data_IF_719110669951
#
_entry.id   IF_719110669951
#
_cell.length_a   1.000
_cell.length_b   1.000
_cell.length_c   1.000
_cell.angle_alpha   90.00
_cell.angle_beta   90.00
_cell.angle_gamma   90.00
#
_symmetry.space_group_name_H-M   'P 1'
#
loop_
_entity.id
_entity.type
_entity.pdbx_description
1 polymer ?
#
# COMPACT_ATOMS: atom_id res chain seq x y z
N UNK A 1 -24.73 13.82 32.36
CA UNK A 1 -23.99 14.33 31.73
C UNK A 1 -23.78 13.53 30.77
N UNK A 2 -22.80 13.58 29.80
CA UNK A 2 -22.25 12.83 28.30
C UNK A 2 -20.77 13.17 28.51
N UNK A 3 -20.09 12.51 28.18
CA UNK A 3 -18.58 12.71 27.80
C UNK A 3 -18.20 12.08 26.59
N UNK A 4 -17.29 12.62 26.00
CA UNK A 4 -16.43 12.23 25.03
C UNK A 4 -15.99 13.13 23.49
N UNK A 5 -15.50 12.31 23.08
CA UNK A 5 -14.65 13.38 21.62
C UNK A 5 -15.63 13.53 20.68
N UNK A 6 -15.47 15.02 19.92
CA UNK A 6 -16.20 15.25 19.00
C UNK A 6 -16.03 15.12 18.11
N UNK A 7 -16.41 14.69 16.98
CA UNK A 7 -16.25 14.75 15.76
C UNK A 7 -17.30 15.10 14.63
N UNK A 8 -17.05 15.85 13.37
CA UNK A 8 -17.60 16.00 12.26
C UNK A 8 -18.45 15.21 12.17
N UNK A 9 -19.45 15.38 10.95
CA UNK A 9 -19.90 14.29 9.99
C UNK A 9 -18.72 14.29 8.97
N UNK A 10 -19.11 13.19 8.76
CA UNK A 10 -18.11 12.00 7.69
C UNK A 10 -18.36 13.17 6.40
N UNK A 11 -17.64 13.02 5.15
CA UNK A 11 -17.77 13.15 4.25
C UNK A 11 -18.20 12.03 3.50
N UNK A 12 -18.44 12.40 1.95
CA UNK A 12 -18.87 11.15 1.05
C UNK A 12 -20.07 10.62 0.74
N UNK A 13 -20.73 9.92 0.07
CA UNK A 13 -21.65 9.31 -0.43
C UNK A 13 -21.47 7.80 0.43
N UNK A 14 -22.17 7.94 1.32
CA UNK A 14 -22.79 6.24 2.01
C UNK A 14 -24.27 6.04 1.87
N UNK A 15 -24.73 5.26 1.37
CA UNK A 15 -26.52 5.02 1.54
C UNK A 15 -26.50 4.24 2.75
N UNK A 16 -27.37 5.09 3.65
CA UNK A 16 -27.81 4.09 4.27
C UNK A 16 -28.96 2.95 4.21
N UNK A 17 -28.23 1.80 4.96
CA UNK A 17 -29.36 0.57 4.07
C UNK A 17 -29.76 -0.19 5.58
N UNK A 18 -31.16 -0.62 4.87
CA UNK A 18 -31.65 -1.52 6.65
C UNK A 18 -31.74 -2.79 5.95
N UNK A 19 -31.24 -3.36 7.50
CA UNK A 19 -30.75 -4.56 7.58
C UNK A 19 -31.25 -5.08 8.78
N UNK A 20 -32.54 -6.42 8.48
CA UNK A 20 -32.89 -7.09 9.63
C UNK A 20 -33.10 -5.92 11.17
N UNK A 21 -33.73 -4.92 10.13
CA UNK A 21 -34.71 -3.93 11.15
C UNK A 21 -33.27 -2.73 11.75
N UNK A 22 -32.50 -3.15 11.69
CA UNK A 22 -31.07 -2.09 11.47
C UNK A 22 -30.92 -1.24 10.54
N UNK A 23 -30.60 0.12 10.80
CA UNK A 23 -29.52 0.86 10.00
C UNK A 23 -28.10 0.66 10.13
N UNK A 24 -27.72 0.28 8.87
CA UNK A 24 -25.87 0.35 8.53
C UNK A 24 -25.86 1.18 7.64
N UNK A 25 -24.47 1.61 7.71
CA UNK A 25 -23.74 2.52 6.43
C UNK A 25 -22.65 2.74 6.99
N UNK A 26 -21.74 2.60 5.73
CA UNK A 26 -19.99 2.90 6.25
C UNK A 26 -19.87 3.62 6.77
N UNK A 27 -20.57 4.77 6.55
CA UNK A 27 -20.05 6.38 6.95
C UNK A 27 -20.71 6.76 8.24
N UNK A 28 -20.50 7.90 9.18
CA UNK A 28 -20.54 8.49 10.07
C UNK A 28 -21.49 10.23 9.36
N UNK A 29 -22.05 10.13 8.09
CA UNK A 29 -22.81 11.06 7.53
C UNK A 29 -24.01 11.73 8.47
N UNK A 30 -23.43 12.61 9.40
CA UNK A 30 -24.66 12.68 9.90
C UNK A 30 -26.10 13.23 9.20
N UNK A 31 -25.78 14.18 8.30
CA UNK A 31 -27.62 14.88 7.38
C UNK A 31 -28.00 13.67 6.74
N UNK A 32 -27.33 12.28 6.45
CA UNK A 32 -28.25 11.48 6.03
C UNK A 32 -28.89 10.20 6.82
N UNK A 33 -28.03 10.59 8.22
CA UNK A 33 -28.64 9.10 9.13
C UNK A 33 -29.50 9.66 9.49
N UNK A 34 -29.62 11.22 9.97
CA UNK A 34 -31.03 12.57 10.60
C UNK A 34 -32.36 12.16 9.72
N UNK A 35 -32.52 11.85 8.55
CA UNK A 35 -33.24 11.20 7.50
C UNK A 35 -34.02 10.08 7.93
N UNK A 36 -32.97 9.34 8.94
CA UNK A 36 -34.02 8.17 9.41
C UNK A 36 -34.22 7.95 10.91
N UNK A 37 -33.82 8.82 11.23
CA UNK A 37 -34.59 9.06 12.98
C UNK A 37 -35.50 9.61 13.04
N UNK A 38 -36.07 9.10 14.62
CA UNK A 38 -37.40 9.75 14.74
C UNK A 38 -36.84 10.94 15.19
N UNK A 39 -36.30 11.73 15.77
CA UNK A 39 -35.63 12.58 16.88
C UNK A 39 -34.53 13.28 16.08
N UNK A 40 -34.54 14.91 16.63
CA UNK A 40 -33.41 15.32 15.35
C UNK A 40 -31.38 15.48 16.14
N UNK A 41 -31.12 15.42 15.48
CA UNK A 41 -29.62 15.29 15.90
C UNK A 41 -28.56 16.26 15.02
N UNK A 42 -27.84 16.92 15.84
CA UNK A 42 -26.71 17.94 16.01
C UNK A 42 -25.39 17.68 14.69
N UNK A 43 -25.31 18.57 14.28
CA UNK A 43 -24.27 18.36 13.03
C UNK A 43 -22.76 17.47 13.62
N UNK A 44 -23.04 16.80 14.51
CA UNK A 44 -21.50 15.78 14.74
C UNK A 44 -21.88 14.96 15.49
N UNK A 45 -20.74 14.03 16.38
CA UNK A 45 -21.12 13.13 16.61
C UNK A 45 -20.04 12.46 17.88
N UNK A 46 -20.67 12.25 18.59
CA UNK A 46 -19.42 11.85 20.06
C UNK A 46 -18.99 10.61 20.09
N UNK A 47 -17.53 10.63 20.09
CA UNK A 47 -16.96 8.62 20.57
C UNK A 47 -17.28 8.57 21.72
N UNK A 48 -18.38 8.25 22.54
CA UNK A 48 -18.53 8.25 23.83
C UNK A 48 -17.71 7.69 24.69
N UNK A 49 -17.11 8.06 25.95
CA UNK A 49 -16.27 7.96 26.36
C UNK A 49 -17.55 7.56 27.87
N UNK A 50 -18.05 8.21 28.27
CA UNK A 50 -19.35 7.84 29.41
C UNK A 50 -20.41 8.82 28.95
N UNK A 51 -21.32 8.03 30.18
CA UNK A 51 -22.29 8.92 29.95
C UNK A 51 -22.99 8.58 31.58
N UNK A 52 -23.81 10.05 32.04
CA UNK A 52 -25.16 9.43 33.13
C UNK A 52 -26.17 10.33 33.02
N UNK A 53 -27.24 9.36 33.38
CA UNK A 53 -27.77 7.76 33.87
C UNK A 53 -26.99 7.12 32.18
N UNK A 54 -26.86 5.87 32.59
CA UNK A 54 -26.12 4.64 32.03
C UNK A 54 -26.90 4.59 30.58
N UNK A 55 -26.10 5.00 28.65
CA UNK A 55 -27.28 4.47 28.34
C UNK A 55 -28.02 2.60 28.28
N UNK A 56 -28.88 2.80 27.11
CA UNK A 56 -29.74 1.61 26.91
C UNK A 56 -28.51 0.52 26.67
N UNK A 57 -28.22 -0.71 27.12
CA UNK A 57 -27.98 -1.36 27.14
C UNK A 57 -28.06 -2.29 25.20
N UNK A 58 -29.01 -1.89 24.80
CA UNK A 58 -28.79 -2.38 23.30
C UNK A 58 -27.69 -1.77 22.58
N UNK A 59 -27.10 -0.29 22.97
CA UNK A 59 -26.24 0.26 22.28
C UNK A 59 -24.84 -0.08 22.35
N UNK A 60 -24.12 -1.33 21.75
CA UNK A 60 -22.49 -1.67 22.01
C UNK A 60 -21.91 -1.06 21.08
N UNK A 61 -21.02 -0.98 21.23
CA UNK A 61 -19.66 -0.30 20.90
C UNK A 61 -19.50 -1.61 19.87
N UNK A 62 -19.36 -1.55 18.66
CA UNK A 62 -18.57 -2.03 17.67
C UNK A 62 -17.06 -2.44 17.86
N UNK A 63 -16.50 -3.63 18.17
CA UNK A 63 -15.49 -4.20 18.30
C UNK A 63 -14.57 -4.06 17.46
N UNK A 64 -13.33 -3.71 17.60
CA UNK A 64 -12.20 -3.30 16.31
C UNK A 64 -12.15 -4.74 16.21
N UNK A 65 -12.35 -4.43 14.94
CA UNK A 65 -11.89 -5.86 13.88
C UNK A 65 -10.27 -6.36 14.42
N UNK A 66 -9.97 -7.01 14.69
CA UNK A 66 -8.76 -8.19 14.83
C UNK A 66 -8.15 -8.05 13.11
N UNK A 67 -7.19 -7.20 13.07
CA UNK A 67 -6.29 -8.01 11.56
C UNK A 67 -5.57 -9.24 12.00
N UNK A 68 -5.87 -10.07 11.16
CA UNK A 68 -4.23 -11.17 11.22
C UNK A 68 -3.35 -10.87 10.83
N UNK A 69 -2.43 -10.45 12.16
CA UNK A 69 -1.07 -9.59 12.37
C UNK A 69 0.16 -10.88 11.56
N UNK A 70 -0.24 -11.83 11.84
CA UNK A 70 0.55 -12.97 10.79
C UNK A 70 0.60 -12.84 9.69
N UNK A 71 -0.99 -12.98 9.04
CA UNK A 71 -0.62 -13.23 7.64
C UNK A 71 0.02 -11.71 7.45
N UNK A 72 -0.14 -10.57 7.64
CA UNK A 72 0.23 -9.07 7.27
C UNK A 72 1.63 -9.41 7.54
N UNK A 73 2.27 -9.57 8.97
CA UNK A 73 3.98 -10.22 8.55
C UNK A 73 4.43 -11.17 7.50
N UNK A 74 3.76 -12.00 7.10
CA UNK A 74 4.21 -12.73 5.94
C UNK A 74 4.09 -11.69 4.86
N UNK A 75 2.89 -10.86 4.67
CA UNK A 75 2.90 -10.18 3.41
C UNK A 75 4.31 -9.10 3.48
N UNK A 76 4.79 -8.56 4.36
CA UNK A 76 6.07 -7.49 5.00
C UNK A 76 7.15 -8.87 4.28
N UNK A 77 7.59 -9.47 4.65
CA UNK A 77 8.60 -10.52 4.52
C UNK A 77 8.75 -10.44 3.07
N UNK A 78 7.43 -10.82 1.92
CA UNK A 78 7.44 -11.69 0.73
C UNK A 78 8.05 -10.18 0.28
N UNK A 79 7.17 -9.18 0.66
CA UNK A 79 8.21 -7.78 -0.53
C UNK A 79 9.23 -7.21 -0.15
N UNK A 80 10.03 -7.88 0.79
CA UNK A 80 11.35 -7.61 1.12
C UNK A 80 12.12 -8.53 0.32
N UNK A 81 11.45 -9.66 0.44
CA UNK A 81 11.96 -10.72 -0.64
C UNK A 81 12.19 -10.69 -2.46
N UNK A 82 11.08 -9.84 -2.66
CA UNK A 82 10.71 -9.23 -3.97
C UNK A 82 11.41 -8.42 -4.22
N UNK A 83 12.13 -7.65 -2.89
CA UNK A 83 12.87 -6.03 -3.36
C UNK A 83 14.35 -6.63 -3.48
N UNK A 84 14.44 -7.27 -2.86
CA UNK A 84 15.91 -8.12 -3.00
C UNK A 84 16.01 -8.69 -4.20
N UNK A 85 15.06 -9.81 -4.12
CA UNK A 85 15.90 -10.21 -6.04
C UNK A 85 15.55 -9.56 -7.01
N UNK A 86 15.10 -8.18 -7.32
CA UNK A 86 14.76 -7.07 -8.50
C UNK A 86 15.79 -6.96 -7.89
N UNK A 87 16.13 -6.49 -7.05
CA UNK A 87 17.50 -5.55 -6.86
C UNK A 87 18.72 -6.23 -7.39
N UNK A 88 19.22 -7.59 -6.87
CA UNK A 88 19.73 -8.78 -7.26
C UNK A 88 20.36 -8.57 -8.85
N UNK A 89 18.42 -9.10 -9.35
CA UNK A 89 18.34 -9.36 -10.52
C UNK A 89 19.28 -8.67 -11.58
N UNK A 90 18.46 -7.15 -11.52
CA UNK A 90 19.10 -5.54 -12.21
C UNK A 90 20.47 -5.07 -12.08
N UNK A 91 20.75 -5.53 -10.78
CA UNK A 91 22.62 -5.52 -10.74
C UNK A 91 23.23 -6.67 -11.51
N UNK A 92 23.11 -7.75 -11.18
CA UNK A 92 23.56 -9.00 -11.63
C UNK A 92 23.04 -8.81 -13.87
N UNK A 93 22.31 -8.55 -14.30
CA UNK A 93 22.03 -7.70 -15.34
C UNK A 93 22.79 -6.71 -16.17
N UNK A 94 22.64 -5.86 -15.37
CA UNK A 94 23.96 -4.13 -15.53
C UNK A 94 25.02 -4.80 -15.57
N UNK A 95 25.43 -5.69 -14.23
CA UNK A 95 27.03 -5.86 -14.48
C UNK A 95 27.51 -7.33 -15.79
N UNK A 96 26.07 -8.26 -16.19
CA UNK A 96 26.53 -8.71 -17.38
C UNK A 96 27.12 -7.84 -18.47
N UNK A 97 25.75 -7.04 -18.94
CA UNK A 97 25.73 -6.41 -19.78
C UNK A 97 27.52 -5.06 -19.90
N UNK A 98 27.05 -4.51 -18.36
CA UNK A 98 28.68 -3.90 -18.74
C UNK A 98 30.45 -4.70 -19.04
N UNK A 99 30.00 -5.91 -18.56
CA UNK A 99 31.33 -6.40 -19.17
C UNK A 99 31.07 -7.16 -20.96
N UNK A 100 29.85 -7.43 -21.22
CA UNK A 100 29.57 -8.21 -22.42
C UNK A 100 30.45 -6.42 -23.53
N UNK A 101 29.88 -5.26 -23.12
CA UNK A 101 30.51 -3.94 -23.56
C UNK A 101 31.93 -3.50 -23.42
N UNK A 102 32.70 -3.94 -22.14
CA UNK A 102 33.93 -4.02 -22.35
C UNK A 102 34.74 -4.47 -23.57
N UNK A 103 34.21 -6.23 -24.08
CA UNK A 103 35.13 -6.95 -24.44
C UNK A 103 36.68 -7.17 -24.32
N UNK A 104 37.40 -8.24 -25.05
CA UNK A 104 38.54 -8.44 -24.42
C UNK A 104 39.71 -7.36 -24.72
N UNK A 105 39.96 -6.45 -23.36
CA UNK A 105 41.21 -6.01 -23.76
C UNK A 105 42.53 -6.42 -24.43
N UNK A 106 42.70 -6.67 -25.13
CA UNK A 106 44.09 -6.06 -25.51
C UNK A 106 44.52 -7.87 -25.98
N UNK A 107 44.12 -8.03 -27.08
CA UNK A 107 45.33 -9.21 -28.06
C UNK A 107 45.22 -8.07 -29.80
N UNK A 108 45.68 -7.61 -30.26
CA UNK A 108 46.15 -6.89 -31.00
C UNK A 108 46.82 -7.96 -31.89
N UNK A 109 46.48 -8.39 -33.25
CA UNK A 109 47.27 -9.48 -34.29
C UNK A 109 48.41 -8.70 -34.22
N UNK A 110 49.57 -9.17 -33.97
CA UNK A 110 50.76 -8.68 -34.15
C UNK A 110 50.96 -9.27 -35.81
N UNK A 111 51.05 -7.48 -35.98
CA UNK A 111 51.80 -7.58 -37.48
C UNK A 111 52.06 -8.54 -38.12
N UNK A 112 51.33 -9.03 -39.28
CA UNK A 112 51.61 -10.05 -40.53
C UNK A 112 51.40 -9.71 -41.63
N UNK A 113 52.14 -8.24 -41.95
CA UNK A 113 52.71 -7.29 -43.09
C UNK A 113 53.97 -7.00 -42.87
N UNK A 114 55.13 -8.07 -42.91
CA UNK A 114 56.09 -8.09 -43.37
C UNK A 114 56.44 -8.84 -44.86
N UNK A 115 55.54 -8.61 -45.60
CA UNK A 115 56.09 -9.44 -47.18
C UNK A 115 57.70 -9.05 -47.46
N UNK A 116 58.08 -10.02 -47.87
CA UNK A 116 59.60 -9.80 -48.36
C UNK A 116 59.16 -9.15 -49.87
N UNK A 117 60.21 -7.93 -49.79
CA UNK A 117 60.11 -7.66 -51.85
C UNK A 117 60.52 -8.50 -52.72
N UNK A 118 60.16 -9.11 -53.65
CA UNK A 118 60.46 -9.69 -54.59
C UNK A 118 62.22 -8.86 -55.31
N UNK A 119 63.10 -9.38 -55.08
CA UNK A 119 65.04 -9.26 -55.66
C UNK A 119 64.70 -9.66 -56.97
N UNK A 120 63.94 -8.45 -58.19
CA UNK A 120 64.88 -8.82 -59.37
C UNK A 120 66.27 -8.17 -59.63
N UNK A 121 66.71 -9.39 -59.93
CA UNK A 121 68.21 -8.91 -60.73
C UNK A 121 68.42 -10.36 -62.09
N UNK A 122 68.58 -9.29 -63.23
CA UNK A 122 68.82 -9.39 -64.72
C UNK A 122 69.51 -10.94 -65.12
#
# INVERSE_FOLDING_TARGET
TVTGRVHQSESGSSVVSRRDGKLETRRIAVPRIAGELPYPVHGAYLLLDGQTPAADPTFKAVPVGHANNWQNFGYVVQWWIFAAMTLFGYGWAARREARRRAGPVGERPADRAAEPAPHGAA
#
